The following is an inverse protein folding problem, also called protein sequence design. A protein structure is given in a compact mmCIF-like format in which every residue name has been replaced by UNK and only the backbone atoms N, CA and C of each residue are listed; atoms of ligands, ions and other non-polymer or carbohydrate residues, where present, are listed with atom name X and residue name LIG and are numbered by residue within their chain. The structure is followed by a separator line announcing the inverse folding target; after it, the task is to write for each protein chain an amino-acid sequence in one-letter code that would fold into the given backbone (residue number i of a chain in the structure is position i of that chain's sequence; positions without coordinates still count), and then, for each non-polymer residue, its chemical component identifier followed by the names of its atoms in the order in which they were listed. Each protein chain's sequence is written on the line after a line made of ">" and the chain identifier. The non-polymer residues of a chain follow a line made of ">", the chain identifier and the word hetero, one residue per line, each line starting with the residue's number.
data_IF_678445569110
#
_entry.id   IF_678445569110
#
_cell.length_a   1.000
_cell.length_b   1.000
_cell.length_c   1.000
_cell.angle_alpha   90.00
_cell.angle_beta   90.00
_cell.angle_gamma   90.00
#
_symmetry.space_group_name_H-M   'P 1'
#
loop_
_entity.id
_entity.type
_entity.pdbx_description
1 polymer ?
#
# COMPACT_ATOMS: atom_id res chain seq x y z
N UNK A 1 7.75 -13.10 -12.95
CA UNK A 1 8.20 -13.06 -11.02
C UNK A 1 7.06 -11.99 -10.58
N UNK A 2 6.22 -12.97 -9.62
CA UNK A 2 5.21 -11.71 -9.08
C UNK A 2 6.19 -10.95 -7.23
N UNK A 3 6.42 -9.97 -7.27
CA UNK A 3 7.33 -9.26 -6.14
C UNK A 3 6.21 -10.03 -4.84
N UNK A 4 7.17 -10.07 -3.75
CA UNK A 4 6.17 -10.69 -2.26
C UNK A 4 6.14 -9.37 -1.74
N UNK A 5 5.12 -8.98 -0.56
CA UNK A 5 4.75 -8.16 -0.32
C UNK A 5 5.24 -7.25 0.32
N UNK A 6 6.83 -8.00 1.21
CA UNK A 6 7.53 -7.00 1.88
C UNK A 6 8.36 -6.55 0.67
N UNK A 7 8.48 -6.41 -0.50
CA UNK A 7 9.01 -5.68 -1.51
C UNK A 7 8.03 -4.48 -1.61
N UNK A 8 7.22 -4.40 -1.38
CA UNK A 8 6.17 -3.56 -1.93
C UNK A 8 5.80 -2.63 -0.08
N UNK A 9 6.01 -3.48 0.95
CA UNK A 9 6.18 -2.51 1.91
C UNK A 9 7.48 -1.68 2.20
N UNK A 10 8.25 -2.39 1.91
CA UNK A 10 9.81 -1.26 1.83
C UNK A 10 9.67 -0.19 1.13
N UNK A 11 9.08 -0.50 0.05
CA UNK A 11 8.58 1.49 -0.90
C UNK A 11 7.77 1.63 -0.33
N UNK A 12 6.58 1.15 0.20
CA UNK A 12 5.75 2.43 1.29
C UNK A 12 6.54 2.99 2.67
N UNK A 13 7.36 2.13 3.04
CA UNK A 13 8.16 2.46 4.66
C UNK A 13 9.19 3.75 3.22
N UNK A 14 9.91 3.40 2.32
CA UNK A 14 10.48 4.76 1.28
C UNK A 14 9.03 5.74 1.42
N UNK A 15 8.63 5.65 1.16
CA UNK A 15 7.69 6.66 0.62
C UNK A 15 7.37 7.96 2.29
N UNK A 16 7.46 7.01 3.35
CA UNK A 16 7.35 7.53 4.59
C UNK A 16 8.72 8.50 5.10
N UNK A 17 9.84 8.23 4.22
CA UNK A 17 11.19 8.33 5.03
C UNK A 17 11.62 9.55 3.87
N UNK A 18 11.04 9.49 2.57
CA UNK A 18 11.70 10.63 1.65
C UNK A 18 13.06 10.42 1.03
N UNK A 19 13.35 11.54 0.38
CA UNK A 19 14.94 11.24 0.32
C UNK A 19 14.95 13.06 -0.58
N UNK A 20 16.80 13.24 -1.03
CA UNK A 20 17.19 14.28 -1.04
C UNK A 20 15.99 15.15 -2.40
N UNK A 21 15.48 14.26 -2.96
CA UNK A 21 14.66 14.69 -4.29
C UNK A 21 13.27 14.63 -4.08
N UNK A 22 12.44 14.18 -2.76
CA UNK A 22 11.38 14.05 -2.85
C UNK A 22 11.28 13.34 -0.58
N UNK A 23 10.16 14.96 -0.49
CA UNK A 23 9.82 15.37 0.48
C UNK A 23 8.79 13.38 1.10
N UNK A 24 9.09 13.53 2.39
CA UNK A 24 8.10 12.13 2.88
C UNK A 24 6.67 12.89 2.73
N UNK A 25 6.03 11.42 2.84
CA UNK A 25 4.69 11.16 2.79
C UNK A 25 4.22 11.21 4.33
N UNK A 26 2.34 11.84 4.53
CA UNK A 26 2.14 11.55 5.23
C UNK A 26 0.97 10.50 5.30
N UNK A 27 0.67 9.94 3.79
CA UNK A 27 -0.09 8.97 3.35
C UNK A 27 0.33 8.18 2.30
N UNK A 28 0.13 6.83 2.48
CA UNK A 28 0.06 5.88 1.29
C UNK A 28 -0.65 5.24 1.22
N UNK A 29 -1.06 5.21 0.15
CA UNK A 29 -1.96 4.27 -0.55
C UNK A 29 -1.95 2.86 -1.59
N UNK A 30 -2.42 1.73 -0.98
CA UNK A 30 -2.31 0.36 -1.58
C UNK A 30 -3.31 0.12 -2.45
N UNK A 31 -2.97 -0.47 -3.27
CA UNK A 31 -3.94 -0.45 -3.76
C UNK A 31 -3.68 -2.03 -4.83
N UNK A 32 -4.43 -3.23 -4.85
CA UNK A 32 -4.14 -4.75 -5.69
C UNK A 32 -5.75 -4.30 -6.17
N UNK A 33 -6.00 -5.41 -7.30
CA UNK A 33 -6.72 -5.65 -8.58
C UNK A 33 -6.37 -7.26 -8.43
N UNK A 34 -7.79 -8.35 -8.46
CA UNK A 34 -7.79 -9.90 -8.50
C UNK A 34 -6.61 -10.02 -7.75
N UNK A 35 -6.11 -11.24 -8.15
CA UNK A 35 -5.06 -12.03 -6.80
C UNK A 35 -4.22 -10.96 -6.86
N UNK A 36 -3.77 -9.58 -6.88
CA UNK A 36 -3.01 -9.40 -6.42
C UNK A 36 -3.23 -8.47 -4.83
N UNK A 37 -4.95 -8.29 -4.58
CA UNK A 37 -5.40 -8.50 -3.55
C UNK A 37 -4.64 -9.12 -2.03
N UNK A 38 -4.37 -9.82 -2.36
CA UNK A 38 -3.59 -10.65 -1.56
C UNK A 38 -1.90 -9.89 -1.09
N UNK A 39 -1.53 -9.69 -2.38
CA UNK A 39 -0.11 -8.71 -2.05
C UNK A 39 -0.49 -7.54 -1.34
N UNK A 40 -1.26 -6.76 -1.85
CA UNK A 40 -2.00 -5.33 -1.11
C UNK A 40 -1.69 -5.50 0.45
N UNK A 41 -2.68 -6.41 0.61
CA UNK A 41 -3.12 -6.67 2.00
C UNK A 41 -1.76 -6.90 2.86
N UNK A 42 -1.29 -8.36 2.38
CA UNK A 42 0.15 -8.13 2.81
C UNK A 42 1.30 -7.26 2.95
N UNK A 43 1.27 -6.18 2.43
CA UNK A 43 1.98 -5.16 2.28
C UNK A 43 2.15 -4.00 3.70
N UNK A 44 -0.03 -3.74 3.24
CA UNK A 44 -0.02 -2.54 4.34
C UNK A 44 -0.02 -3.67 5.82
N UNK A 45 -0.22 -5.00 6.00
CA UNK A 45 0.03 -5.47 7.18
C UNK A 45 1.30 -5.63 7.42
N UNK A 46 1.90 -5.65 6.83
CA UNK A 46 3.41 -5.45 7.27
C UNK A 46 4.04 -4.38 7.57
N UNK A 47 3.56 -2.91 7.09
CA UNK A 47 3.62 -1.90 7.79
C UNK A 47 3.32 -1.47 9.02
N UNK A 48 1.92 -1.96 9.10
CA UNK A 48 1.01 -1.59 10.11
C UNK A 48 1.98 -2.58 11.56
N UNK A 49 2.37 -3.72 11.78
CA UNK A 49 3.09 -4.56 12.23
C UNK A 49 4.81 -4.09 12.92
N UNK A 50 5.11 -3.05 11.77
CA UNK A 50 6.47 -3.03 11.96
C UNK A 50 6.50 -1.47 12.25
N UNK A 51 4.81 -0.97 13.18
CA UNK A 51 4.66 0.41 12.99
C UNK A 51 5.68 1.52 12.09
N UNK A 52 5.24 1.09 10.91
CA UNK A 52 5.69 2.56 10.05
C UNK A 52 4.64 2.87 9.38
N UNK A 53 3.47 2.47 9.33
CA UNK A 53 1.62 2.65 9.50
C UNK A 53 0.73 2.65 9.85
N UNK A 54 0.02 3.37 10.13
CA UNK A 54 -1.17 3.03 10.73
C UNK A 54 -2.85 2.41 9.22
N UNK A 55 -3.07 1.95 9.36
CA UNK A 55 -4.33 1.61 8.35
C UNK A 55 -5.57 2.84 8.60
N UNK A 56 -5.81 3.59 7.82
CA UNK A 56 -6.65 4.46 8.07
C UNK A 56 -8.13 4.51 7.65
N UNK A 57 -7.88 3.27 6.27
CA UNK A 57 -9.00 2.64 5.70
C UNK A 57 -8.60 1.55 4.76
N UNK A 58 -10.00 1.07 4.80
CA UNK A 58 -9.87 -0.32 3.76
C UNK A 58 -11.06 -0.22 3.02
N UNK A 59 -10.77 -0.03 1.66
CA UNK A 59 -12.32 -0.05 0.85
C UNK A 59 -12.33 -1.20 -0.35
N UNK A 60 -13.17 -1.81 -0.43
CA UNK A 60 -13.37 -2.56 -1.58
C UNK A 60 -14.24 -2.26 -2.82
N UNK A 61 -13.88 -2.47 -3.91
CA UNK A 61 -14.82 -1.89 -5.10
C UNK A 61 -14.84 -2.99 -6.05
N UNK A 62 -15.36 -3.05 -7.86
CA UNK A 62 -14.95 -3.64 -8.29
C UNK A 62 -14.57 -2.46 -9.71
N UNK A 63 -13.17 -2.64 -9.99
CA UNK A 63 -12.54 -2.15 -11.20
C UNK A 63 -13.30 -2.41 -12.52
N UNK A 64 -13.70 -1.61 -12.88
CA UNK A 64 -14.23 -1.69 -14.74
C UNK A 64 -13.27 -0.65 -15.51
N UNK A 65 -13.02 -1.59 -16.63
CA UNK A 65 -11.89 -1.23 -17.88
C UNK A 65 -12.97 -1.05 -18.60
N UNK A 66 -12.96 -0.47 -20.06
CA UNK A 66 -13.91 -0.62 -20.99
C UNK A 66 -13.16 -1.56 -21.89
N UNK A 67 -11.86 -1.12 -21.75
CA UNK A 67 -11.05 -2.37 -22.61
C UNK A 67 -11.65 -3.76 -22.14
N UNK A 68 -11.28 -4.32 -21.17
CA UNK A 68 -11.55 -5.70 -20.37
C UNK A 68 -13.09 -6.28 -20.28
N UNK A 69 -14.10 -5.48 -20.40
CA UNK A 69 -15.30 -5.79 -20.39
C UNK A 69 -15.47 -6.76 -19.21
N UNK A 70 -14.79 -6.23 -17.88
CA UNK A 70 -15.21 -7.22 -17.03
C UNK A 70 -14.66 -6.28 -15.66
N UNK A 71 -15.62 -6.96 -14.39
CA UNK A 71 -15.46 -5.92 -13.09
C UNK A 71 -14.76 -6.99 -12.45
N UNK A 72 -13.66 -6.57 -12.24
CA UNK A 72 -12.30 -6.80 -11.30
C UNK A 72 -12.27 -6.81 -9.99
N UNK A 73 -12.17 -7.48 -9.13
CA UNK A 73 -12.31 -6.97 -7.48
C UNK A 73 -11.09 -6.24 -7.27
N UNK A 74 -11.10 -5.10 -6.41
CA UNK A 74 -10.38 -4.14 -6.07
C UNK A 74 -9.60 -3.98 -4.51
N UNK A 75 -9.12 -4.08 -4.17
CA UNK A 75 -9.14 -3.15 -2.69
C UNK A 75 -8.03 -2.31 -2.91
N UNK A 76 -8.49 -1.02 -1.52
CA UNK A 76 -7.33 0.09 -1.68
C UNK A 76 -7.59 -0.25 0.20
N UNK A 77 -6.37 0.19 0.56
CA UNK A 77 -5.51 0.38 1.67
C UNK A 77 -5.41 1.53 2.07
N UNK A 78 -5.43 2.06 2.89
CA UNK A 78 -4.82 3.72 2.90
C UNK A 78 -4.58 3.86 4.26
N UNK A 79 -2.91 3.80 4.35
CA UNK A 79 -2.38 3.90 5.68
C UNK A 79 -1.75 5.68 5.88
N UNK A 80 -1.62 6.17 7.01
CA UNK A 80 -0.95 6.73 7.78
C UNK A 80 0.41 6.73 8.30
N UNK A 81 1.37 7.83 8.06
CA UNK A 81 2.58 7.86 8.68
C UNK A 81 2.49 7.15 10.41
N UNK A 82 2.80 6.21 11.07
CA UNK A 82 2.77 6.42 11.83
C UNK A 82 3.47 7.00 13.11
N UNK A 83 2.80 7.85 13.74
CA UNK A 83 3.21 8.91 14.94
C UNK A 83 4.95 8.23 15.60
N UNK A 84 4.93 7.62 15.35
CA UNK A 84 6.56 6.93 16.26
C UNK A 84 7.38 6.71 15.12
N UNK A 85 6.91 6.23 13.65
CA UNK A 85 7.84 6.55 12.68
C UNK A 85 9.12 6.96 12.56
N UNK A 86 10.33 6.68 12.77
CA UNK A 86 11.73 6.91 12.89
C UNK A 86 12.16 6.61 11.64
N UNK A 87 12.72 7.21 10.90
CA UNK A 87 13.39 6.99 9.37
C UNK A 87 14.83 6.44 10.03
N UNK A 88 14.67 5.14 9.97
CA UNK A 88 15.87 4.82 10.15
C UNK A 88 17.13 4.38 8.99
#
# INVERSE_FOLDING_TARGET
>A
MTKKPTFYARIGKRMFTGNEEKNPFDEVIITGLGSATKIAIGAASIMEKEDIGQIIKIQTAYFSSDRINRRIPKITIVLKKHPDFVAN
#
